data_IF_739659247583
#
_entry.id   IF_739659247583
#
_cell.length_a   1.000
_cell.length_b   1.000
_cell.length_c   1.000
_cell.angle_alpha   90.00
_cell.angle_beta   90.00
_cell.angle_gamma   90.00
#
_symmetry.space_group_name_H-M   'P 1'
#
loop_
_entity.id
_entity.type
_entity.pdbx_description
1 polymer ?
#
# COMPACT_ATOMS: atom_id res chain seq x y z
N UNK A 1 10.64 13.54 6.60
CA UNK A 1 9.27 12.20 7.46
C UNK A 1 9.67 10.94 6.69
N UNK A 2 10.18 10.31 7.61
CA UNK A 2 10.71 8.97 7.69
C UNK A 2 9.64 7.81 7.52
N UNK A 3 9.86 7.32 5.90
CA UNK A 3 8.84 6.61 5.28
C UNK A 3 9.56 4.91 5.54
N UNK A 4 8.96 3.60 5.35
CA UNK A 4 9.41 2.75 4.54
C UNK A 4 9.27 2.54 2.82
N UNK A 5 10.14 1.54 2.38
CA UNK A 5 9.62 2.11 1.39
C UNK A 5 10.05 0.04 0.99
N UNK A 6 9.21 -0.63 -0.28
CA UNK A 6 8.91 -1.37 -1.18
C UNK A 6 8.65 -1.48 -2.45
N UNK A 7 9.29 -2.41 -3.07
CA UNK A 7 8.99 -2.55 -4.61
C UNK A 7 8.51 -3.89 -4.78
N UNK A 8 6.83 -3.88 -5.34
CA UNK A 8 6.03 -4.87 -5.66
C UNK A 8 6.33 -5.60 -6.63
N UNK A 9 7.24 -5.58 -7.28
CA UNK A 9 8.56 -6.41 -8.71
C UNK A 9 9.67 -6.26 -8.44
N UNK A 10 10.15 -6.58 -7.04
CA UNK A 10 11.37 -6.90 -6.42
C UNK A 10 11.51 -8.28 -6.27
N UNK A 11 12.32 -9.51 -7.04
CA UNK A 11 12.76 -10.35 -6.84
C UNK A 11 12.88 -10.79 -5.43
N UNK A 12 13.63 -10.13 -4.92
CA UNK A 12 13.89 -11.11 -3.44
C UNK A 12 12.37 -11.09 -2.48
N UNK A 13 11.73 -10.33 -2.82
CA UNK A 13 10.52 -9.87 -2.38
C UNK A 13 9.62 -11.25 -2.67
N UNK A 14 9.31 -11.40 -3.96
CA UNK A 14 8.63 -12.76 -4.37
C UNK A 14 9.34 -14.15 -3.87
N UNK A 15 10.42 -13.94 -3.34
CA UNK A 15 10.66 -15.00 -2.60
C UNK A 15 10.74 -15.49 -1.42
N UNK A 16 10.01 -14.28 -0.53
CA UNK A 16 9.84 -14.53 0.75
C UNK A 16 8.14 -14.13 0.87
N UNK A 17 7.35 -13.48 0.00
CA UNK A 17 5.84 -13.80 0.17
C UNK A 17 5.38 -15.03 0.34
N UNK A 18 4.86 -14.92 2.16
CA UNK A 18 4.31 -16.38 2.35
C UNK A 18 2.52 -16.31 2.83
N UNK A 19 1.50 -16.96 1.74
CA UNK A 19 0.35 -17.09 2.49
C UNK A 19 0.25 -16.84 3.45
N UNK A 20 -0.46 -16.32 4.54
CA UNK A 20 -0.42 -16.48 6.18
C UNK A 20 -2.09 -17.30 6.43
N UNK A 21 -2.65 -17.82 5.09
CA UNK A 21 -3.42 -19.08 5.54
C UNK A 21 -2.91 -19.97 5.34
N UNK A 22 -2.30 -20.80 4.12
CA UNK A 22 -1.74 -21.71 3.55
C UNK A 22 -0.19 -22.22 3.52
N UNK A 23 0.16 -21.23 4.18
CA UNK A 23 1.91 -20.90 4.52
C UNK A 23 2.94 -21.55 2.69
N UNK A 24 2.21 -21.25 1.91
CA UNK A 24 2.73 -21.67 0.81
C UNK A 24 3.29 -20.04 0.01
N UNK A 25 4.50 -20.37 -0.91
CA UNK A 25 4.83 -18.81 -1.54
C UNK A 25 4.14 -18.64 -2.42
N UNK A 26 3.47 -17.39 -2.35
CA UNK A 26 2.80 -16.40 -3.65
C UNK A 26 3.64 -15.31 -4.25
N UNK A 27 3.24 -15.50 -5.25
CA UNK A 27 3.30 -14.25 -6.14
C UNK A 27 2.77 -12.70 -5.77
N UNK A 28 2.95 -11.81 -5.08
CA UNK A 28 2.08 -10.51 -4.77
C UNK A 28 1.99 -9.98 -6.16
N UNK A 29 0.42 -9.66 -6.11
CA UNK A 29 -0.14 -9.20 -7.55
C UNK A 29 -0.45 -7.66 -7.35
N UNK A 30 -0.85 -7.08 -5.90
CA UNK A 30 -1.11 -6.08 -5.47
C UNK A 30 -0.59 -5.62 -4.25
N UNK A 31 -1.07 -4.66 -3.87
CA UNK A 31 -0.72 -4.49 -1.92
C UNK A 31 -1.98 -3.84 -2.07
N UNK A 32 -2.08 -3.66 -0.14
CA UNK A 32 -3.21 -3.30 0.10
C UNK A 32 -2.57 -2.21 1.22
N UNK A 33 -3.48 -0.81 1.43
CA UNK A 33 -2.73 0.17 2.58
C UNK A 33 -3.87 0.17 3.73
N UNK A 34 -3.25 0.51 5.02
CA UNK A 34 -4.61 0.21 5.85
C UNK A 34 -3.29 1.50 6.69
N UNK A 35 -4.46 2.36 7.37
CA UNK A 35 -3.81 2.83 8.45
C UNK A 35 -2.49 3.81 8.38
N UNK A 36 -2.41 4.14 7.02
CA UNK A 36 -0.82 4.81 6.65
C UNK A 36 -1.30 5.79 5.72
N UNK A 37 -0.17 6.79 5.26
CA UNK A 37 -0.03 7.91 4.59
C UNK A 37 1.27 6.82 3.23
N UNK A 38 0.59 6.30 1.84
CA UNK A 38 1.33 6.22 0.78
C UNK A 38 1.07 7.12 -0.35
N UNK A 39 2.31 6.63 -0.94
CA UNK A 39 2.49 7.40 -2.55
C UNK A 39 3.28 5.74 -3.47
N UNK A 40 2.65 5.97 -4.53
CA UNK A 40 4.01 5.14 -5.38
C UNK A 40 4.50 5.71 -6.51
N UNK A 41 5.86 5.82 -7.04
CA UNK A 41 6.48 5.71 -8.17
C UNK A 41 6.83 4.29 -8.85
N UNK A 42 6.60 4.67 -10.23
CA UNK A 42 7.01 3.67 -11.22
C UNK A 42 7.29 4.32 -13.14
N UNK A 43 7.78 3.22 -13.12
CA UNK A 43 8.23 3.54 -14.83
C UNK A 43 7.32 2.16 -15.36
N UNK A 44 6.69 2.97 -16.61
CA UNK A 44 5.91 2.26 -17.59
C UNK A 44 6.67 2.48 -19.02
N UNK A 45 6.64 1.73 -19.84
CA UNK A 45 7.20 1.44 -21.25
C UNK A 45 5.97 1.51 -22.11
N UNK A 46 5.74 2.88 -22.68
CA UNK A 46 4.17 2.82 -23.51
C UNK A 46 5.12 3.20 -24.69
N UNK A 47 4.08 2.42 -26.13
CA UNK A 47 4.92 2.88 -27.39
C UNK A 47 6.19 2.85 -27.59
N UNK A 48 7.12 2.10 -26.53
CA UNK A 48 8.82 1.67 -26.83
C UNK A 48 9.02 3.04 -26.61
N UNK A 49 8.55 4.00 -25.49
CA UNK A 49 9.12 5.28 -24.73
C UNK A 49 9.09 4.89 -23.08
N UNK A 50 9.61 5.32 -22.12
CA UNK A 50 9.60 5.13 -20.56
C UNK A 50 8.99 6.45 -20.41
N UNK A 51 8.27 6.23 -19.51
CA UNK A 51 7.14 7.38 -19.07
C UNK A 51 7.58 7.07 -17.31
N UNK A 52 7.27 7.77 -16.84
CA UNK A 52 7.83 8.20 -14.90
C UNK A 52 6.33 8.43 -14.38
N UNK A 53 5.86 8.34 -13.77
CA UNK A 53 4.55 8.10 -12.69
C UNK A 53 4.97 8.33 -11.40
N UNK A 54 4.26 9.56 -10.72
CA UNK A 54 4.31 9.31 -8.93
C UNK A 54 3.28 9.73 -8.87
N UNK A 55 2.78 9.25 -7.91
CA UNK A 55 1.27 9.26 -7.27
C UNK A 55 1.62 10.03 -6.01
N UNK A 56 0.65 11.43 -5.66
CA UNK A 56 0.54 12.10 -4.88
C UNK A 56 0.14 10.94 -3.75
N UNK A 57 0.91 12.03 -2.26
CA UNK A 57 0.57 11.15 -1.10
C UNK A 57 -1.55 11.15 -0.69
N UNK A 58 -1.46 9.54 -0.23
CA UNK A 58 -3.33 9.47 -0.25
C UNK A 58 -3.36 8.63 1.24
N UNK A 59 -4.03 9.24 2.04
CA UNK A 59 -4.40 8.87 3.54
C UNK A 59 -4.98 7.19 2.93
N UNK A 60 -4.31 6.24 3.67
CA UNK A 60 -5.34 4.86 3.96
C UNK A 60 -5.76 5.01 5.09
N UNK A 61 -7.62 5.35 5.66
CA UNK A 61 -7.73 5.10 6.90
C UNK A 61 -7.61 4.18 7.50
N UNK A 62 -9.17 3.78 8.00
CA UNK A 62 -9.24 2.04 8.64
C UNK A 62 -9.78 1.10 7.48
N UNK A 63 -10.14 1.51 6.38
CA UNK A 63 -9.98 0.82 5.44
C UNK A 63 -8.92 0.55 4.31
N UNK A 64 -9.22 -1.09 3.58
CA UNK A 64 -8.09 -1.07 2.82
C UNK A 64 -7.62 -0.82 1.66
N UNK A 65 -7.33 0.49 1.34
CA UNK A 65 -6.82 0.76 -0.03
C UNK A 65 -6.00 0.25 -0.78
N UNK A 66 -6.25 -0.56 -1.85
CA UNK A 66 -6.06 -1.13 -2.95
C UNK A 66 -5.36 -0.42 -3.85
N UNK A 67 -4.23 -0.98 -4.34
CA UNK A 67 -3.51 0.06 -5.79
C UNK A 67 -4.38 -1.26 -6.99
N UNK A 68 -5.08 -0.66 -7.79
CA UNK A 68 -5.30 -1.43 -8.96
C UNK A 68 -4.46 -1.13 -10.27
N UNK A 69 -3.63 -1.63 -10.65
CA UNK A 69 -2.81 -2.15 -11.54
C UNK A 69 -3.81 -1.90 -13.40
N UNK A 70 -5.11 -1.94 -12.78
CA UNK A 70 -5.87 -1.58 -14.51
C UNK A 70 -6.26 -0.10 -14.20
N UNK A 71 -6.80 0.66 -13.26
CA UNK A 71 -6.92 2.04 -13.36
C UNK A 71 -5.84 2.75 -14.11
N UNK A 72 -4.51 2.46 -14.03
CA UNK A 72 -3.29 2.74 -14.47
C UNK A 72 -2.63 2.47 -15.48
N UNK A 73 -3.93 1.69 -16.73
CA UNK A 73 -3.13 1.53 -17.79
C UNK A 73 -3.12 0.20 -18.30
N UNK A 74 -3.70 -0.54 -19.22
CA UNK A 74 -2.62 -1.86 -19.54
C UNK A 74 -1.49 -2.30 -19.66
N UNK A 75 -0.70 -1.39 -19.24
CA UNK A 75 0.83 -1.46 -19.68
C UNK A 75 1.67 -1.59 -18.00
N UNK A 76 2.75 -2.94 -18.51
CA UNK A 76 3.09 -3.50 -17.45
C UNK A 76 4.42 -2.60 -16.73
N UNK A 77 4.17 -2.79 -15.46
CA UNK A 77 4.88 -1.48 -14.54
C UNK A 77 6.61 -2.49 -14.40
N UNK A 78 7.50 -1.82 -15.20
CA UNK A 78 8.74 -2.38 -14.97
C UNK A 78 10.09 -1.55 -13.70
N UNK A 79 9.23 -0.49 -13.04
CA UNK A 79 9.56 -0.58 -11.94
C UNK A 79 8.42 -0.05 -11.07
N UNK A 80 7.91 -0.62 -10.05
CA UNK A 80 6.83 0.33 -8.98
C UNK A 80 7.47 -0.15 -7.37
N UNK A 81 7.68 1.32 -6.80
CA UNK A 81 7.78 1.68 -5.65
C UNK A 81 6.94 2.00 -4.54
N UNK A 82 6.48 1.67 -3.75
CA UNK A 82 5.80 2.15 -2.58
C UNK A 82 6.64 2.84 -1.44
N UNK A 83 5.96 4.05 -1.17
CA UNK A 83 6.71 4.85 0.03
C UNK A 83 5.37 4.69 0.88
N UNK A 84 5.80 4.38 2.16
CA UNK A 84 4.66 3.94 3.55
C UNK A 84 5.13 4.60 4.94
N UNK A 85 4.12 5.75 5.05
CA UNK A 85 4.27 6.32 6.46
C UNK A 85 3.16 6.22 7.26
N UNK A 86 3.57 5.10 8.58
CA UNK A 86 2.23 4.53 9.76
C UNK A 86 1.81 5.85 10.10
N UNK A 87 0.72 5.90 10.22
CA UNK A 87 -0.03 6.89 11.18
C UNK A 87 0.32 6.18 12.41
N UNK A 88 0.94 7.49 13.47
CA UNK A 88 0.85 7.03 14.92
C UNK A 88 -0.75 7.31 15.54
N UNK A 89 -0.86 6.02 16.30
CA UNK A 89 -1.86 6.00 17.10
C UNK A 89 -1.74 6.85 18.78
N UNK A 90 -1.04 7.63 18.44
CA UNK A 90 -1.62 8.59 19.91
C UNK A 90 -3.08 8.85 19.58
N UNK A 91 -4.42 8.95 19.13
CA UNK A 91 -5.52 9.66 18.62
C UNK A 91 -6.16 8.53 18.37
N UNK A 92 -6.06 7.38 18.66
CA UNK A 92 -7.49 5.99 18.70
C UNK A 92 -7.70 5.59 20.26
N UNK A 93 -6.98 5.66 20.75
CA UNK A 93 -7.21 5.30 22.30
C UNK A 93 -7.70 6.51 23.10
N UNK A 94 -7.29 7.69 22.08
CA UNK A 94 -8.27 8.88 23.14
C UNK A 94 -9.72 9.32 22.21
N UNK A 95 -9.52 7.91 21.30
CA UNK A 95 -11.35 8.61 20.10
C UNK A 95 -12.04 7.03 20.83
N UNK A 96 -11.79 6.12 21.68
CA UNK A 96 -12.24 4.67 22.05
C UNK A 96 -12.64 5.55 23.64
N UNK A 97 -11.97 6.04 24.51
CA UNK A 97 -12.49 6.49 25.84
C UNK A 97 -13.23 7.69 25.89
N UNK A 98 -13.53 8.40 24.62
CA UNK A 98 -14.20 9.87 24.27
C UNK A 98 -15.95 9.04 23.69
N UNK A 99 -16.14 7.66 23.48
CA UNK A 99 -17.15 6.82 23.12
C UNK A 99 -17.72 6.09 23.75
N UNK A 100 -16.99 5.83 25.45
CA UNK A 100 -17.64 5.25 26.53
C UNK A 100 -18.85 5.07 26.94
N UNK A 101 -19.47 6.33 26.39
CA UNK A 101 -20.56 7.12 27.19
C UNK A 101 -21.96 6.62 26.39
N UNK A 102 -22.23 5.73 25.34
CA UNK A 102 -23.07 5.00 24.95
C UNK A 102 -22.91 3.50 25.25
N UNK A 103 -23.10 2.94 26.86
CA UNK A 103 -23.97 2.29 27.09
C UNK A 103 -25.24 2.88 27.42
N UNK A 104 -26.38 3.05 26.67
CA UNK A 104 -27.58 3.40 27.73
C UNK A 104 -28.08 1.60 27.60
N UNK A 105 -28.70 1.75 29.10
CA UNK A 105 -28.78 0.27 29.89
C UNK A 105 -30.09 0.07 28.92
#
# INVERSE_FOLDING_TARGET
MKYGTFNLKDEELLDRCICPICGYLVTPITSAFNNCYWKFEGTQVIEGKKKEFVSQWTKAGDEYNYFDEKESGIVEWRHLTFKVVRIKWKNYLERIDSRSDLIID
#
